data_IF_655256200059
#
_entry.id   IF_655256200059
#
_cell.length_a   1.000
_cell.length_b   1.000
_cell.length_c   1.000
_cell.angle_alpha   90.00
_cell.angle_beta   90.00
_cell.angle_gamma   90.00
#
_symmetry.space_group_name_H-M   'P 1'
#
loop_
_entity.id
_entity.type
_entity.pdbx_description
1 polymer ?
#
# COMPACT_ATOMS: atom_id res chain seq x y z
N UNK A 1 -1.06 5.01 11.42
CA UNK A 1 -1.95 6.15 11.75
C UNK A 1 -0.58 7.14 11.85
N UNK A 2 -0.33 8.50 10.74
CA UNK A 2 0.49 9.46 10.97
C UNK A 2 -0.22 10.44 12.07
N UNK A 3 0.67 11.36 12.74
CA UNK A 3 0.33 12.46 13.61
C UNK A 3 0.37 13.63 12.93
N UNK A 4 -0.50 14.40 12.69
CA UNK A 4 -0.91 15.69 11.84
C UNK A 4 0.45 16.19 11.24
N UNK A 5 1.39 16.21 12.39
CA UNK A 5 3.63 16.70 11.97
C UNK A 5 3.74 15.54 11.02
N UNK A 6 3.43 14.46 11.04
CA UNK A 6 4.23 13.56 10.04
C UNK A 6 3.98 13.33 8.65
N UNK A 7 4.76 13.30 7.57
CA UNK A 7 4.56 12.69 6.27
C UNK A 7 4.59 11.37 6.47
N UNK A 8 3.57 10.76 5.41
CA UNK A 8 2.93 9.55 5.51
C UNK A 8 4.47 8.41 5.34
N UNK A 9 5.37 8.96 4.52
CA UNK A 9 6.65 8.32 4.86
C UNK A 9 7.57 7.48 5.95
N UNK A 10 6.96 8.73 6.95
CA UNK A 10 7.71 8.56 8.48
C UNK A 10 7.46 7.67 8.94
N UNK A 11 6.09 6.60 8.13
CA UNK A 11 5.10 5.75 9.07
C UNK A 11 5.16 4.42 8.31
N UNK A 12 6.40 4.50 7.36
CA UNK A 12 6.77 3.21 6.51
C UNK A 12 7.20 2.13 7.80
N UNK A 13 8.49 2.53 8.53
CA UNK A 13 9.13 1.76 9.64
C UNK A 13 8.42 1.54 10.63
N UNK A 14 7.87 2.73 11.55
CA UNK A 14 7.50 1.85 12.57
C UNK A 14 5.76 0.57 12.41
N UNK A 15 5.60 0.75 10.82
CA UNK A 15 4.19 -0.19 10.00
C UNK A 15 5.31 -1.41 9.83
N UNK A 16 6.53 -1.27 9.69
CA UNK A 16 7.34 -2.81 9.26
C UNK A 16 7.53 -3.41 10.47
N UNK A 17 7.89 -2.34 11.70
CA UNK A 17 8.32 -3.25 12.68
C UNK A 17 6.80 -3.82 13.64
N UNK A 18 6.21 -3.44 13.11
CA UNK A 18 4.81 -4.85 13.54
C UNK A 18 5.17 -5.82 13.05
N UNK A 19 5.44 -6.27 12.28
CA UNK A 19 5.60 -7.32 11.31
C UNK A 19 7.29 -8.15 11.94
N UNK A 20 7.07 -9.36 12.46
CA UNK A 20 8.00 -10.45 12.71
C UNK A 20 9.38 -11.03 12.06
N UNK A 21 8.27 -11.30 10.69
CA UNK A 21 8.56 -11.83 9.78
C UNK A 21 9.25 -10.97 8.30
N UNK A 22 10.06 -11.18 7.53
CA UNK A 22 10.40 -10.79 5.86
C UNK A 22 9.23 -10.83 5.44
N UNK A 23 9.35 -9.45 4.44
CA UNK A 23 7.89 -9.73 3.47
C UNK A 23 8.71 -9.56 2.42
N UNK A 24 7.82 -10.51 1.35
CA UNK A 24 8.12 -10.49 -0.20
C UNK A 24 7.89 -9.25 -0.99
N UNK A 25 7.32 -8.19 -0.98
CA UNK A 25 6.75 -7.14 -1.54
C UNK A 25 6.12 -6.10 -0.84
N UNK A 26 6.63 -4.96 -0.99
CA UNK A 26 5.98 -3.65 -0.53
C UNK A 26 5.38 -2.81 -1.76
N UNK A 27 4.15 -2.25 -1.34
CA UNK A 27 3.01 -1.56 -2.51
C UNK A 27 2.41 -0.51 -2.24
N UNK A 28 2.81 0.07 -2.66
CA UNK A 28 2.17 1.78 -2.35
C UNK A 28 2.35 3.08 -3.48
N UNK A 29 2.01 4.08 -3.03
CA UNK A 29 1.09 4.91 -4.31
C UNK A 29 2.66 5.79 -3.65
N UNK A 30 2.57 6.87 -5.44
CA UNK A 30 3.80 7.64 -5.28
C UNK A 30 3.85 8.70 -4.68
N UNK A 31 3.43 9.07 -3.52
CA UNK A 31 3.61 9.85 -1.92
C UNK A 31 4.64 8.91 -1.59
N UNK A 32 5.09 7.76 -1.61
CA UNK A 32 6.11 6.68 -0.98
C UNK A 32 7.06 6.91 -2.12
N UNK A 33 7.41 7.45 -2.82
CA UNK A 33 8.48 7.26 -3.92
C UNK A 33 9.71 8.12 -3.40
N UNK A 34 10.26 7.90 -2.43
CA UNK A 34 11.61 8.60 -1.63
C UNK A 34 12.24 7.45 -1.03
N UNK A 35 13.72 7.68 -0.39
CA UNK A 35 14.32 7.07 -0.54
C UNK A 35 14.63 6.81 1.52
N UNK A 36 13.82 7.29 1.91
CA UNK A 36 13.68 6.80 3.05
C UNK A 36 12.16 5.50 3.37
N UNK A 37 11.26 5.74 2.26
CA UNK A 37 10.97 4.44 2.17
C UNK A 37 11.47 3.16 1.89
N UNK A 38 12.66 3.08 0.74
CA UNK A 38 13.13 1.95 0.24
C UNK A 38 14.48 1.44 1.40
N UNK A 39 14.89 2.44 1.82
CA UNK A 39 15.79 2.10 3.06
C UNK A 39 15.11 1.55 4.20
N UNK A 40 13.86 1.84 4.67
CA UNK A 40 13.03 1.31 5.69
C UNK A 40 12.75 0.18 5.37
N UNK A 41 11.99 -0.23 3.74
CA UNK A 41 11.64 -1.50 3.74
C UNK A 41 12.97 -2.27 3.63
N UNK A 42 14.22 -1.97 2.63
CA UNK A 42 15.39 -2.83 2.31
C UNK A 42 16.13 -2.83 3.98
N UNK A 43 16.00 -2.44 5.22
CA UNK A 43 16.18 -2.08 6.33
C UNK A 43 15.44 -3.90 6.99
N UNK A 44 13.77 -3.73 6.93
CA UNK A 44 13.43 -4.32 7.42
C UNK A 44 13.67 -5.74 6.50
N UNK A 45 13.51 -5.89 5.05
CA UNK A 45 13.46 -7.03 4.83
C UNK A 45 13.89 -6.51 3.37
N UNK A 46 15.76 -7.18 3.20
CA UNK A 46 16.33 -7.21 2.28
C UNK A 46 15.95 -7.19 0.61
N UNK A 47 15.19 -8.46 0.39
CA UNK A 47 15.09 -9.21 -0.56
C UNK A 47 13.36 -8.66 -1.40
N UNK A 48 12.75 -7.66 -0.39
CA UNK A 48 11.71 -7.51 -0.65
C UNK A 48 11.46 -6.38 -1.99
N UNK A 49 10.41 -6.52 -3.06
CA UNK A 49 10.19 -6.04 -4.12
C UNK A 49 9.61 -4.88 -3.72
N UNK A 50 10.45 -3.67 -3.85
CA UNK A 50 9.08 -2.55 -3.82
C UNK A 50 8.48 -2.06 -4.86
N UNK A 51 7.24 -1.69 -5.01
CA UNK A 51 6.38 -1.78 -5.80
C UNK A 51 5.72 -0.40 -5.81
N UNK A 52 6.11 1.04 -5.91
CA UNK A 52 5.44 2.28 -6.01
C UNK A 52 5.56 2.69 -7.55
N UNK A 53 4.87 3.65 -8.06
CA UNK A 53 4.58 4.15 -9.30
C UNK A 53 5.08 5.49 -9.02
N UNK A 54 6.59 5.43 -10.23
CA UNK A 54 7.17 6.33 -9.92
C UNK A 54 6.25 8.12 -10.71
N UNK A 55 6.60 9.17 -9.97
CA UNK A 55 6.24 10.42 -10.40
C UNK A 55 6.12 10.50 -11.48
N UNK A 56 5.36 11.43 -12.50
CA UNK A 56 5.47 11.52 -13.93
C UNK A 56 6.24 11.83 -14.07
N UNK A 57 7.04 13.15 -13.32
CA UNK A 57 8.61 13.78 -13.69
C UNK A 57 9.77 12.95 -12.85
N UNK A 58 10.05 11.65 -12.67
CA UNK A 58 10.81 11.20 -12.21
C UNK A 58 12.04 11.03 -12.94
N UNK A 59 13.36 11.54 -12.75
CA UNK A 59 14.15 11.07 -13.32
C UNK A 59 15.08 10.50 -12.74
N UNK A 60 15.63 9.16 -13.35
CA UNK A 60 16.48 8.69 -12.98
C UNK A 60 18.26 8.88 -11.97
N UNK A 61 17.81 8.19 -11.24
CA UNK A 61 18.68 8.77 -10.25
C UNK A 61 20.58 8.33 -10.20
N UNK A 62 21.43 9.05 -10.52
CA UNK A 62 22.80 8.11 -10.65
C UNK A 62 23.29 7.48 -9.19
N UNK A 63 22.19 7.62 -7.97
CA UNK A 63 22.81 7.08 -6.53
C UNK A 63 22.69 5.62 -7.10
N UNK A 64 23.58 4.49 -6.43
CA UNK A 64 23.95 3.26 -6.52
C UNK A 64 23.13 2.67 -5.05
N UNK A 65 22.33 3.06 -5.03
CA UNK A 65 21.78 2.21 -3.31
C UNK A 65 20.19 1.49 -3.31
N UNK A 66 19.54 1.85 -2.71
CA UNK A 66 17.96 1.16 -2.84
C UNK A 66 16.98 1.01 -3.69
N UNK A 67 17.41 2.68 -4.38
CA UNK A 67 17.11 3.36 -5.62
C UNK A 67 16.99 2.29 -7.10
N UNK A 68 17.90 1.60 -7.21
CA UNK A 68 17.82 1.03 -8.17
C UNK A 68 16.39 0.00 -8.38
N UNK A 69 15.61 -0.36 -7.44
CA UNK A 69 14.14 -0.71 -8.12
C UNK A 69 13.67 0.00 -8.44
N UNK A 70 13.44 1.28 -7.91
CA UNK A 70 12.86 2.80 -8.75
C UNK A 70 13.14 2.97 -10.42
N UNK A 71 14.81 3.04 -10.21
CA UNK A 71 15.10 3.09 -11.72
C UNK A 71 14.86 1.79 -12.46
N UNK A 72 14.67 0.69 -12.49
CA UNK A 72 14.23 -0.35 -12.98
C UNK A 72 12.98 0.10 -13.31
N UNK A 73 11.98 0.57 -12.78
CA UNK A 73 10.59 0.80 -12.78
C UNK A 73 10.02 2.32 -13.85
N UNK A 74 10.81 3.06 -13.96
CA UNK A 74 10.98 4.04 -14.86
C UNK A 74 11.82 2.86 -16.04
N UNK A 75 12.23 2.84 -16.36
CA UNK A 75 13.40 1.79 -17.71
C UNK A 75 12.13 1.29 -18.32
N UNK A 76 10.94 0.15 -17.27
CA UNK A 76 9.99 -0.28 -17.53
C UNK A 76 9.20 0.41 -18.04
N UNK A 77 8.26 1.27 -17.26
CA UNK A 77 7.38 2.11 -17.82
C UNK A 77 7.79 3.14 -19.41
N UNK A 78 9.04 3.48 -19.13
CA UNK A 78 9.44 3.67 -20.77
C UNK A 78 9.38 3.04 -21.59
N UNK A 79 9.82 1.50 -21.68
CA UNK A 79 10.14 0.87 -22.50
C UNK A 79 8.62 0.42 -23.00
N UNK A 80 7.81 0.13 -21.62
CA UNK A 80 6.50 -1.03 -22.17
C UNK A 80 5.05 0.22 -22.05
N UNK A 81 4.94 1.19 -21.53
CA UNK A 81 4.32 1.53 -20.53
C UNK A 81 3.52 1.88 -19.42
N UNK A 82 3.26 2.35 -18.69
CA UNK A 82 3.04 2.76 -17.23
C UNK A 82 1.65 1.11 -16.90
N UNK A 83 0.75 0.77 -17.94
CA UNK A 83 -0.41 -0.47 -17.87
C UNK A 83 0.03 -1.74 -17.73
N UNK A 84 0.90 -1.72 -18.59
CA UNK A 84 2.03 -3.61 -18.57
C UNK A 84 3.08 -3.44 -17.58
N UNK A 85 3.55 -2.35 -16.92
CA UNK A 85 4.02 -2.69 -15.57
C UNK A 85 3.47 -2.67 -14.34
N UNK A 86 2.24 -2.14 -14.57
CA UNK A 86 1.10 -2.44 -13.60
C UNK A 86 1.13 -3.97 -13.22
N UNK A 87 0.81 -3.90 -14.52
CA UNK A 87 0.30 -5.79 -14.65
C UNK A 87 1.54 -6.44 -14.22
N UNK A 88 2.31 -6.20 -14.49
CA UNK A 88 4.30 -7.35 -14.42
C UNK A 88 4.00 -7.34 -13.12
N UNK A 89 3.96 -6.25 -12.35
CA UNK A 89 4.73 -5.99 -10.83
C UNK A 89 3.38 -6.28 -10.05
N UNK A 90 1.93 -6.42 -10.07
CA UNK A 90 1.02 -6.91 -9.70
C UNK A 90 0.44 -5.54 -8.52
N UNK A 91 0.98 -4.61 -9.12
CA UNK A 91 0.65 -3.40 -8.66
C UNK A 91 -1.43 -3.03 -8.49
N UNK A 92 -2.20 -3.78 -9.53
CA UNK A 92 -3.73 -3.95 -8.99
C UNK A 92 -3.99 -4.10 -8.44
N UNK A 93 -3.71 -4.61 -7.41
CA UNK A 93 -3.67 -5.47 -5.62
C UNK A 93 -4.13 -4.54 -4.99
N UNK A 94 -3.77 -3.32 -5.02
CA UNK A 94 -3.50 -2.24 -4.26
C UNK A 94 -5.20 -1.61 -4.50
N UNK A 95 -5.98 -1.46 -5.52
CA UNK A 95 -7.74 -1.79 -5.59
C UNK A 95 -7.93 -3.02 -4.60
N UNK A 96 -7.93 -3.30 -3.72
CA UNK A 96 -8.82 -4.30 -2.91
C UNK A 96 -8.16 -3.52 -1.41
N UNK A 97 -7.17 -3.04 -1.08
CA UNK A 97 -6.76 -2.26 -0.44
C UNK A 97 -7.43 -0.85 0.29
N UNK A 98 -7.88 -0.24 -1.49
CA UNK A 98 -8.71 1.00 -1.29
C UNK A 98 -10.11 0.28 -1.20
N UNK A 99 -10.64 -0.62 -1.50
CA UNK A 99 -11.90 -1.09 -0.87
C UNK A 99 -12.19 -1.07 0.09
N UNK A 100 -11.26 -2.10 1.07
CA UNK A 100 -11.28 -2.81 2.69
C UNK A 100 -11.37 -1.31 3.48
N UNK A 101 -10.65 0.37 2.81
CA UNK A 101 -10.60 1.41 3.45
C UNK A 101 -12.03 2.09 3.21
N UNK A 102 -12.16 1.80 1.89
CA UNK A 102 -13.46 2.35 2.09
C UNK A 102 -14.44 1.85 2.28
N UNK A 103 -14.86 0.54 2.41
CA UNK A 103 -15.50 -0.18 3.44
C UNK A 103 -15.45 0.61 4.91
N UNK A 104 -14.34 0.44 5.59
CA UNK A 104 -14.10 0.62 6.84
C UNK A 104 -14.79 2.66 7.06
N UNK A 105 -14.47 3.25 5.75
CA UNK A 105 -14.98 4.56 6.02
C UNK A 105 -16.51 4.90 6.34
N UNK A 106 -17.57 3.33 5.09
CA UNK A 106 -18.84 3.52 4.83
C UNK A 106 -19.08 2.82 5.77
N UNK A 107 -19.17 1.94 6.71
CA UNK A 107 -19.52 1.21 7.76
C UNK A 107 -19.30 1.72 8.75
N UNK A 108 -18.07 2.01 9.30
CA UNK A 108 -17.43 2.21 10.80
C UNK A 108 -17.24 3.39 10.79
N UNK A 109 -16.80 4.65 9.69
CA UNK A 109 -17.22 6.12 9.76
C UNK A 109 -16.21 6.47 9.27
N UNK A 110 -16.24 7.95 8.91
CA UNK A 110 -14.94 8.91 8.23
C UNK A 110 -14.19 9.41 9.03
N UNK A 111 -14.46 9.32 10.52
CA UNK A 111 -13.47 10.25 11.78
C UNK A 111 -13.75 9.43 12.67
N UNK A 112 -12.17 9.85 13.77
CA UNK A 112 -12.20 8.73 14.68
C UNK A 112 -12.50 9.91 15.81
N UNK A 113 -13.34 8.77 16.67
CA UNK A 113 -14.37 9.99 18.19
C UNK A 113 -12.87 10.23 18.91
N UNK A 114 -11.95 9.31 19.41
CA UNK A 114 -11.17 9.36 20.03
C UNK A 114 -9.87 10.28 19.71
N UNK A 115 -9.56 11.49 21.33
CA UNK A 115 -9.32 12.62 21.07
C UNK A 115 -7.55 12.42 21.30
N UNK A 116 -7.27 11.22 21.68
CA UNK A 116 -5.96 10.82 22.33
C UNK A 116 -5.23 9.83 20.72
N UNK A 117 -3.87 9.87 20.60
CA UNK A 117 -2.94 9.12 19.43
C UNK A 117 -3.57 7.45 19.59
N UNK A 118 -3.40 7.07 21.03
CA UNK A 118 -3.18 5.88 21.62
C UNK A 118 -4.87 5.07 21.10
N UNK A 119 -5.75 6.06 21.74
CA UNK A 119 -6.90 5.26 21.72
C UNK A 119 -7.57 5.47 20.67
N UNK A 120 -7.30 6.32 19.16
CA UNK A 120 -7.41 6.40 17.80
C UNK A 120 -6.39 5.05 17.63
N UNK A 121 -5.10 4.83 17.74
CA UNK A 121 -5.06 3.63 17.50
C UNK A 121 -5.61 2.03 17.67
N UNK A 122 -6.31 2.44 18.81
CA UNK A 122 -7.14 1.15 19.76
C UNK A 122 -8.32 1.36 18.46
N UNK A 123 -9.30 2.73 18.55
CA UNK A 123 -10.57 2.65 17.97
C UNK A 123 -10.46 2.36 16.18
N UNK A 124 -9.34 2.26 15.41
CA UNK A 124 -8.45 1.90 14.49
C UNK A 124 -9.12 0.09 14.08
N UNK A 125 -7.91 -0.23 15.11
CA UNK A 125 -7.85 -1.94 15.57
C UNK A 125 -9.59 -2.53 15.93
N UNK A 126 -10.00 -1.76 16.49
CA UNK A 126 -11.40 -2.61 16.59
C UNK A 126 -12.24 -2.68 15.33
N UNK A 127 -12.00 -1.65 14.81
CA UNK A 127 -13.09 -1.00 13.78
C UNK A 127 -12.54 -2.31 12.62
N UNK A 128 -11.12 -2.23 12.48
CA UNK A 128 -10.64 -3.71 11.54
C UNK A 128 -10.75 -4.98 12.19
N UNK A 129 -11.37 -5.06 12.84
CA UNK A 129 -11.54 -6.20 13.59
C UNK A 129 -12.77 -6.56 13.61
N UNK A 130 -13.76 -5.60 13.28
CA UNK A 130 -15.28 -5.96 13.59
C UNK A 130 -15.27 -6.14 11.60
N UNK A 131 -14.88 -5.57 10.83
CA UNK A 131 -14.86 -5.73 9.31
C UNK A 131 -14.48 -7.12 9.31
N UNK A 132 -13.43 -7.75 9.68
CA UNK A 132 -12.74 -9.14 9.31
C UNK A 132 -13.52 -10.15 10.01
N UNK A 133 -14.27 -10.15 10.94
CA UNK A 133 -15.32 -10.24 11.54
C UNK A 133 -16.45 -10.86 10.72
N UNK A 134 -16.68 -9.21 9.91
CA UNK A 134 -18.12 -9.56 8.99
C UNK A 134 -17.69 -10.30 7.53
N UNK A 135 -16.59 -9.86 7.07
CA UNK A 135 -16.11 -11.03 6.03
C UNK A 135 -16.16 -12.39 6.00
N UNK A 136 -16.08 -12.71 7.60
CA UNK A 136 -16.03 -14.27 8.19
C UNK A 136 -17.24 -14.57 7.88
N UNK A 137 -18.16 -13.89 8.56
CA UNK A 137 -19.29 -15.09 8.72
C UNK A 137 -20.60 -13.90 7.21
N UNK A 138 -20.20 -13.10 6.84
CA UNK A 138 -21.18 -12.56 5.86
C UNK A 138 -20.74 -11.69 4.55
N UNK A 139 -19.87 -12.64 3.96
CA UNK A 139 -18.90 -12.07 2.46
C UNK A 139 -19.80 -13.11 1.70
N UNK A 140 -20.89 -12.31 0.91
CA UNK A 140 -21.32 -12.51 -0.37
C UNK A 140 -20.59 -13.19 -1.47
N UNK A 141 -20.90 -14.51 -2.09
CA UNK A 141 -20.34 -15.21 -3.55
C UNK A 141 -20.78 -14.40 -4.32
N UNK A 142 -19.94 -13.01 -4.79
CA UNK A 142 -19.76 -12.39 -5.91
C UNK A 142 -19.40 -13.44 -6.90
N UNK A 143 -20.48 -13.57 -7.70
CA UNK A 143 -20.04 -13.97 -9.65
C UNK A 143 -19.88 -13.39 -10.60
N UNK A 144 -18.89 -13.16 -11.51
CA UNK A 144 -18.92 -12.47 -12.49
C UNK A 144 -20.03 -12.98 -14.04
N UNK A 145 -21.16 -12.56 -13.89
CA UNK A 145 -21.88 -12.81 -15.27
C UNK A 145 -21.59 -12.32 -16.26
N UNK A 146 -21.10 -13.32 -17.45
CA UNK A 146 -20.99 -13.28 -18.54
C UNK A 146 -22.23 -13.45 -19.45
N UNK A 147 -22.98 -12.33 -19.90
CA UNK A 147 -23.90 -12.66 -21.00
C UNK A 147 -23.67 -12.71 -21.83
N UNK A 148 -23.66 -14.54 -22.32
CA UNK A 148 -23.36 -14.78 -23.70
C UNK A 148 -24.25 -13.54 -25.04
N UNK A 149 -23.25 -13.28 -25.82
CA UNK A 149 -23.62 -12.37 -27.17
C UNK A 149 -23.80 -13.69 -27.79
N UNK A 150 -24.91 -13.59 -28.09
CA UNK A 150 -25.44 -14.56 -30.03
C UNK A 150 -25.09 -13.70 -30.86
#
# INVERSE_FOLDING_TARGET
MTDQDAGDASQVEPLLDQIDMPIDQFTADGAYDGNPTYEAVAGHSPDAAVVIPPRANAIERPDAGPSRQRDRHIAAINADGRLKWQVATGYGKRSLVETAIGRYKSIIGRRLRARSFGAQQTEVAIGCAVLNRMLECARPNSVRYRQATE
#
